data_IF_560603226406
#
_entry.id   IF_560603226406
#
_cell.length_a   1.000
_cell.length_b   1.000
_cell.length_c   1.000
_cell.angle_alpha   90.00
_cell.angle_beta   90.00
_cell.angle_gamma   90.00
#
_symmetry.space_group_name_H-M   'P 1'
#
loop_
_entity.id
_entity.type
_entity.pdbx_description
1 polymer ?
#
# COMPACT_ATOMS: atom_id res chain seq x y z
N UNK A 1 -24.11 42.39 38.83
CA UNK A 1 -23.31 43.15 39.23
C UNK A 1 -22.56 42.89 37.24
N UNK A 2 -21.35 44.71 36.81
CA UNK A 2 -20.46 44.34 35.78
C UNK A 2 -20.18 43.20 35.91
N UNK A 3 -19.21 42.68 37.17
CA UNK A 3 -18.76 41.32 37.36
C UNK A 3 -19.00 40.15 36.90
N UNK A 4 -20.18 40.08 37.28
CA UNK A 4 -21.00 38.66 36.78
C UNK A 4 -20.82 38.48 35.41
N UNK A 5 -21.29 39.71 34.35
CA UNK A 5 -21.26 39.60 32.92
C UNK A 5 -19.53 39.34 32.34
N UNK A 6 -18.96 39.95 33.37
CA UNK A 6 -17.06 39.36 33.06
C UNK A 6 -17.33 38.53 33.07
N UNK A 7 -17.11 37.86 34.30
CA UNK A 7 -17.16 36.27 34.98
C UNK A 7 -17.79 35.51 33.66
N UNK A 8 -19.26 35.28 32.84
CA UNK A 8 -19.77 35.08 32.44
C UNK A 8 -18.87 34.78 31.11
N UNK A 9 -18.73 35.77 30.61
CA UNK A 9 -17.71 36.14 28.93
C UNK A 9 -16.42 35.36 29.11
N UNK A 10 -15.63 35.33 30.17
CA UNK A 10 -14.38 34.86 30.82
C UNK A 10 -14.53 33.31 30.42
N UNK A 11 -15.66 32.64 31.04
CA UNK A 11 -16.22 31.45 31.23
C UNK A 11 -16.47 31.00 29.54
N UNK A 12 -17.34 31.82 28.71
CA UNK A 12 -17.81 31.42 27.73
C UNK A 12 -16.24 31.23 26.49
N UNK A 13 -15.27 32.33 27.14
CA UNK A 13 -14.05 32.31 26.35
C UNK A 13 -13.77 31.20 26.48
N UNK A 14 -13.07 30.29 28.07
CA UNK A 14 -12.58 29.54 28.50
C UNK A 14 -13.36 28.12 27.58
N UNK A 15 -14.30 27.90 27.74
CA UNK A 15 -15.32 26.73 27.02
C UNK A 15 -14.90 26.78 25.32
N UNK A 16 -14.94 27.79 24.83
CA UNK A 16 -14.46 27.76 23.20
C UNK A 16 -13.04 27.26 22.86
N UNK A 17 -11.83 27.83 23.90
CA UNK A 17 -10.66 27.50 24.18
C UNK A 17 -10.19 25.68 23.87
N UNK A 18 -11.30 25.37 25.09
CA UNK A 18 -11.25 24.10 25.37
C UNK A 18 -11.88 23.35 24.24
N UNK A 19 -13.04 23.57 23.36
CA UNK A 19 -13.35 22.87 22.56
C UNK A 19 -12.33 23.66 21.28
N UNK A 20 -11.61 24.41 21.09
CA UNK A 20 -10.77 24.35 19.73
C UNK A 20 -9.32 23.92 20.02
N UNK A 21 -8.97 23.31 21.49
CA UNK A 21 -7.92 22.47 21.86
C UNK A 21 -7.93 21.02 21.49
N UNK A 22 -9.65 20.83 21.78
CA UNK A 22 -9.92 19.35 21.66
C UNK A 22 -10.36 19.01 20.72
N UNK A 23 -10.78 20.04 19.04
CA UNK A 23 -11.14 19.72 17.72
C UNK A 23 -9.53 19.39 17.47
N UNK A 24 -8.52 20.71 17.60
CA UNK A 24 -6.83 20.49 17.12
C UNK A 24 -6.49 18.75 17.72
N UNK A 25 -6.29 18.90 19.12
CA UNK A 25 -5.74 17.28 19.08
C UNK A 25 -6.65 16.24 18.77
N UNK A 26 -7.98 16.20 18.08
CA UNK A 26 -8.35 15.15 17.33
C UNK A 26 -8.12 14.97 16.19
N UNK A 27 -7.82 16.78 15.44
CA UNK A 27 -7.02 16.44 14.13
C UNK A 27 -6.35 15.58 13.98
N UNK A 28 -5.07 16.11 14.71
CA UNK A 28 -3.64 15.81 15.15
C UNK A 28 -3.90 13.76 15.43
N UNK A 29 -4.52 13.46 16.23
CA UNK A 29 -4.58 11.96 16.52
C UNK A 29 -5.07 11.37 15.34
N UNK A 30 -6.13 12.39 14.26
CA UNK A 30 -6.76 11.40 13.27
C UNK A 30 -5.49 11.32 11.97
N UNK A 31 -4.47 12.34 12.13
CA UNK A 31 -3.70 11.87 11.21
C UNK A 31 -2.61 11.33 11.73
N UNK A 32 -2.19 11.03 12.86
CA UNK A 32 -1.11 9.68 13.30
C UNK A 32 -1.46 8.67 13.22
N UNK A 33 -2.63 8.46 13.20
CA UNK A 33 -3.59 7.44 12.37
C UNK A 33 -3.55 6.61 10.91
N UNK A 34 -3.54 7.40 10.29
CA UNK A 34 -3.74 7.73 8.96
C UNK A 34 -3.02 7.31 7.68
N UNK A 35 -2.27 6.00 7.92
CA UNK A 35 -0.97 6.31 6.99
C UNK A 35 -1.64 5.85 5.20
N UNK A 36 -2.02 7.76 4.63
CA UNK A 36 -2.23 7.65 3.00
C UNK A 36 -0.95 7.81 2.51
N UNK A 37 -0.86 7.78 1.17
CA UNK A 37 0.60 8.12 0.50
C UNK A 37 1.03 9.81 0.41
N UNK A 38 2.26 9.69 0.39
CA UNK A 38 2.36 11.52 0.91
C UNK A 38 1.64 12.58 0.06
N UNK A 39 1.19 12.81 -0.98
CA UNK A 39 0.50 13.64 -2.01
C UNK A 39 -0.81 13.90 -1.25
N UNK A 40 -1.34 13.16 -0.83
CA UNK A 40 -2.93 13.33 -0.11
C UNK A 40 -2.20 14.14 1.27
N UNK A 41 -1.00 13.30 2.13
CA UNK A 41 -0.54 13.68 3.31
C UNK A 41 -0.28 15.64 3.06
N UNK A 42 0.60 15.99 1.86
CA UNK A 42 0.48 16.90 1.35
C UNK A 42 0.03 18.04 1.44
N UNK A 43 -1.40 17.51 1.01
CA UNK A 43 -2.37 18.42 0.40
C UNK A 43 -3.12 18.58 1.76
N UNK A 44 -3.33 17.63 2.61
CA UNK A 44 -4.19 17.92 3.59
C UNK A 44 -3.19 19.06 4.73
N UNK A 45 -1.85 18.90 4.94
CA UNK A 45 -1.15 20.15 5.44
C UNK A 45 -1.54 21.06 5.46
N UNK A 46 -1.28 21.13 4.06
CA UNK A 46 -1.11 22.60 3.12
C UNK A 46 -2.78 23.23 3.57
N UNK A 47 -3.87 22.37 3.48
CA UNK A 47 -5.03 22.91 4.20
C UNK A 47 -5.49 23.23 5.68
N UNK A 48 -4.53 22.64 6.53
CA UNK A 48 -4.62 22.25 7.74
C UNK A 48 -3.35 23.78 8.21
N UNK A 49 -3.27 24.00 8.03
CA UNK A 49 -1.77 25.10 7.84
C UNK A 49 -2.75 26.29 7.42
N UNK A 50 -3.63 26.80 6.05
CA UNK A 50 -3.90 27.46 5.66
C UNK A 50 -5.37 28.03 6.77
N UNK A 51 -5.88 26.96 6.93
CA UNK A 51 -7.20 27.48 8.14
C UNK A 51 -6.74 27.56 9.28
N UNK A 52 -5.55 27.16 9.77
CA UNK A 52 -4.78 27.39 11.37
C UNK A 52 -4.24 29.06 11.18
N UNK A 53 -3.57 29.36 10.12
CA UNK A 53 -3.62 30.90 9.70
C UNK A 53 -4.47 31.90 9.34
N UNK A 54 -5.54 31.50 9.17
CA UNK A 54 -6.36 32.36 9.21
C UNK A 54 -7.64 32.39 10.41
N UNK A 55 -7.06 31.07 11.54
CA UNK A 55 -7.98 31.52 12.32
C UNK A 55 -7.51 32.47 13.34
N UNK A 56 -5.92 32.51 12.98
CA UNK A 56 -5.22 33.14 14.14
C UNK A 56 -5.30 34.69 13.34
N UNK A 57 -5.36 35.01 11.90
CA UNK A 57 -5.47 36.09 12.01
C UNK A 57 -7.06 36.10 12.21
N UNK A 58 -8.33 35.80 12.12
CA UNK A 58 -9.47 36.37 12.52
C UNK A 58 -9.46 36.66 14.68
N UNK A 59 -8.78 35.63 14.88
CA UNK A 59 -8.46 36.09 16.68
C UNK A 59 -7.52 37.30 17.15
N UNK A 60 -6.69 37.39 16.07
CA UNK A 60 -5.99 38.76 16.07
C UNK A 60 -7.22 40.14 15.53
N UNK A 61 -7.69 40.13 14.81
CA UNK A 61 -9.08 40.76 14.60
C UNK A 61 -9.95 41.26 15.41
N UNK A 62 -10.36 40.20 16.16
CA UNK A 62 -11.43 39.97 17.83
C UNK A 62 -10.58 40.61 18.44
N UNK A 63 -9.36 40.49 18.59
CA UNK A 63 -8.46 40.49 20.23
C UNK A 63 -8.19 42.64 19.44
N UNK A 64 -7.78 43.07 18.35
CA UNK A 64 -8.39 44.27 18.53
C UNK A 64 -8.62 45.01 18.05
N UNK A 65 -10.25 44.38 17.87
CA UNK A 65 -11.32 44.44 18.56
C UNK A 65 -11.71 45.06 19.87
N UNK A 66 -11.69 43.60 20.50
CA UNK A 66 -11.64 43.80 22.17
C UNK A 66 -11.10 44.75 23.25
N UNK A 67 -9.99 44.63 22.54
CA UNK A 67 -8.92 45.95 23.13
C UNK A 67 -9.27 47.56 22.82
N UNK A 68 -9.96 47.38 21.84
CA UNK A 68 -10.89 49.07 21.35
C UNK A 68 -12.03 48.59 22.35
N UNK A 69 -13.02 48.12 22.31
CA UNK A 69 -14.55 47.89 23.24
C UNK A 69 -14.00 48.31 24.76
N UNK A 70 -12.51 47.51 25.17
CA UNK A 70 -12.15 47.69 26.87
C UNK A 70 -11.81 48.69 26.75
N UNK A 71 -11.12 49.32 26.38
CA UNK A 71 -10.52 51.25 26.21
C UNK A 71 -11.52 52.15 26.26
N UNK A 72 -12.49 51.93 25.40
CA UNK A 72 -13.66 52.65 25.29
C UNK A 72 -14.59 52.52 27.00
N UNK A 73 -14.40 51.40 27.22
CA UNK A 73 -15.26 51.02 29.00
C UNK A 73 -14.73 51.39 29.69
N UNK A 74 -13.48 51.47 29.86
CA UNK A 74 -12.09 52.04 30.42
C UNK A 74 -12.01 53.70 30.95
N UNK A 75 -12.41 53.94 29.87
CA UNK A 75 -12.49 55.71 29.38
C UNK A 75 -13.77 56.26 30.12
N UNK A 76 -14.94 55.12 30.29
CA UNK A 76 -16.38 55.47 30.69
C UNK A 76 -16.50 55.14 32.31
N UNK A 77 -15.29 53.89 33.11
CA UNK A 77 -15.27 53.85 34.34
C UNK A 77 -14.62 55.16 34.99
N UNK A 78 -15.33 55.53 35.88
CA UNK A 78 -14.74 56.77 36.86
C UNK A 78 -13.39 55.62 37.33
N UNK A 79 -12.21 57.15 38.07
CA UNK A 79 -11.04 56.51 38.59
C UNK A 79 -11.24 55.58 39.62
N UNK A 80 -12.44 56.22 40.86
CA UNK A 80 -13.33 55.82 41.86
C UNK A 80 -13.47 54.77 41.96
N UNK A 81 -14.20 53.93 40.33
CA UNK A 81 -14.43 52.71 39.92
C UNK A 81 -13.37 51.49 40.41
N UNK A 82 -12.00 52.11 39.37
CA UNK A 82 -11.26 51.73 39.94
C UNK A 82 -10.41 51.36 41.47
N UNK A 83 -10.53 51.99 42.15
CA UNK A 83 -10.05 51.90 43.33
C UNK A 83 -10.63 50.76 44.25
N UNK A 84 -12.07 50.68 43.70
CA UNK A 84 -12.77 49.90 44.87
C UNK A 84 -12.53 48.19 44.47
N UNK A 85 -11.16 48.06 43.73
CA UNK A 85 -10.76 46.39 43.51
C UNK A 85 -9.41 46.71 44.23
N UNK A 86 -9.00 47.03 45.34
CA UNK A 86 -8.43 47.00 46.44
C UNK A 86 -8.49 46.02 47.00
N UNK A 87 -7.72 44.54 46.45
CA UNK A 87 -7.13 43.56 47.37
C UNK A 87 -6.34 43.35 48.14
N UNK A 88 -6.56 44.12 49.15
CA UNK A 88 -5.94 44.11 50.73
C UNK A 88 -7.01 43.04 51.16
N UNK A 89 -6.76 41.77 51.36
CA UNK A 89 -7.24 40.76 52.39
C UNK A 89 -6.84 41.28 53.70
N UNK A 90 -7.28 42.44 54.82
CA UNK A 90 -7.79 42.47 56.20
C UNK A 90 -7.92 41.36 57.04
N UNK A 91 -7.09 40.53 57.34
CA UNK A 91 -7.69 39.59 58.16
C UNK A 91 -7.63 40.60 59.33
N UNK A 92 -9.52 41.50 59.34
CA UNK A 92 -10.27 41.91 60.70
C UNK A 92 -10.52 40.50 61.64
N UNK A 93 -9.58 40.62 62.60
CA UNK A 93 -10.32 39.58 64.01
C UNK A 93 -11.39 39.87 64.80
N UNK A 94 -12.13 39.12 65.15
CA UNK A 94 -13.31 39.76 66.36
C UNK A 94 -13.33 40.95 66.73
N UNK A 95 -13.88 41.76 65.85
CA UNK A 95 -14.75 42.88 66.78
C UNK A 95 -16.49 42.30 66.90
N UNK A 96 -16.43 42.54 68.29
CA UNK A 96 -18.07 42.12 69.13
C UNK A 96 -18.96 43.11 69.26
N UNK A 97 -19.50 42.94 68.19
CA UNK A 97 -20.80 43.98 67.63
C UNK A 97 -21.83 43.97 68.94
N UNK A 98 -21.78 44.59 69.91
CA UNK A 98 -22.18 44.91 71.33
C UNK A 98 -22.72 46.32 70.80
N UNK A 99 -24.42 46.21 70.34
CA UNK A 99 -24.87 47.43 70.85
C UNK A 99 -26.31 47.37 70.48
N UNK A 100 -27.00 48.15 71.69
CA UNK A 100 -28.62 47.79 72.03
C UNK A 100 -29.05 48.92 71.33
N UNK A 101 -30.03 48.27 70.41
CA UNK A 101 -31.35 48.97 69.88
C UNK A 101 -32.71 48.78 69.42
N UNK A 102 -32.71 48.13 70.85
CA UNK A 102 -34.18 47.18 70.59
C UNK A 102 -35.88 48.08 70.72
N UNK A 103 -35.91 48.49 69.39
CA UNK A 103 -37.63 48.79 68.83
C UNK A 103 -38.25 48.56 69.80
N UNK A 104 -38.71 48.57 71.14
CA UNK A 104 -39.93 48.11 72.45
C UNK A 104 -41.27 48.32 71.85
N UNK A 105 -42.10 49.07 70.33
CA UNK A 105 -42.70 48.51 69.79
C UNK A 105 -43.14 47.63 69.20
N UNK A 106 -44.42 46.97 69.61
CA UNK A 106 -45.13 45.30 69.75
C UNK A 106 -45.36 45.62 68.08
N UNK A 107 -45.78 46.33 67.17
CA UNK A 107 -45.25 45.96 65.95
C UNK A 107 -44.06 46.19 65.34
N UNK A 108 -42.92 46.33 65.28
CA UNK A 108 -41.14 45.83 65.18
C UNK A 108 -41.02 44.74 65.83
N UNK A 109 -41.35 44.25 66.91
CA UNK A 109 -41.43 43.02 67.17
C UNK A 109 -42.32 42.03 66.11
N UNK A 110 -43.35 42.09 65.74
CA UNK A 110 -43.89 40.93 64.87
C UNK A 110 -43.09 41.07 63.67
N UNK A 111 -43.02 42.50 62.79
CA UNK A 111 -42.42 42.25 61.76
C UNK A 111 -40.99 41.33 61.84
N UNK A 112 -40.22 42.15 63.07
CA UNK A 112 -39.11 41.15 63.27
C UNK A 112 -39.15 39.52 63.34
N UNK A 113 -39.93 38.86 63.77
CA UNK A 113 -40.10 37.62 63.35
C UNK A 113 -40.54 36.94 62.30
N UNK A 114 -41.30 37.81 61.83
CA UNK A 114 -42.20 37.39 60.06
C UNK A 114 -40.80 37.32 58.92
N UNK A 115 -39.56 38.21 59.04
CA UNK A 115 -38.39 38.64 59.26
C UNK A 115 -37.97 37.34 58.97
N UNK A 116 -37.78 36.82 60.60
CA UNK A 116 -36.99 35.46 60.73
C UNK A 116 -37.70 34.27 60.11
N UNK A 117 -38.98 34.04 60.20
CA UNK A 117 -39.35 33.21 59.31
C UNK A 117 -39.35 33.41 57.93
N UNK A 118 -39.47 34.33 57.37
CA UNK A 118 -39.51 34.22 56.05
C UNK A 118 -37.50 33.89 55.50
N UNK A 119 -36.75 34.59 56.45
CA UNK A 119 -35.17 33.93 56.46
C UNK A 119 -34.90 32.52 56.57
N UNK A 120 -35.83 32.31 57.67
CA UNK A 120 -35.32 30.35 57.73
C UNK A 120 -36.05 29.99 56.08
N UNK A 121 -36.90 30.25 56.28
CA UNK A 121 -37.68 29.43 54.83
C UNK A 121 -36.67 29.47 53.45
N UNK A 122 -36.12 30.61 53.21
CA UNK A 122 -35.40 30.72 52.61
C UNK A 122 -34.11 30.41 52.18
N UNK A 123 -33.61 30.03 53.50
CA UNK A 123 -32.04 29.22 54.11
C UNK A 123 -32.06 27.84 54.03
N UNK A 124 -33.80 27.54 53.99
CA UNK A 124 -34.26 25.86 54.14
C UNK A 124 -33.65 25.61 52.29
N UNK A 125 -34.96 26.52 51.70
CA UNK A 125 -35.11 26.21 50.18
C UNK A 125 -33.30 26.85 49.78
N UNK A 126 -32.53 27.26 50.01
CA UNK A 126 -31.21 27.43 49.61
C UNK A 126 -30.30 26.06 49.98
N UNK A 127 -30.82 25.69 51.10
CA UNK A 127 -30.13 24.19 50.97
C UNK A 127 -30.38 23.29 50.38
N UNK A 128 -31.90 22.93 49.69
CA UNK A 128 -32.27 22.06 49.42
C UNK A 128 -32.09 22.40 47.44
N UNK A 129 -32.09 23.35 47.23
CA UNK A 129 -31.32 24.14 45.62
C UNK A 129 -29.78 23.96 45.37
N UNK A 130 -29.04 23.59 46.54
CA UNK A 130 -27.99 23.35 46.91
C UNK A 130 -27.67 21.51 46.65
N UNK A 131 -28.61 21.08 47.01
CA UNK A 131 -28.52 19.33 47.31
C UNK A 131 -28.86 19.29 45.46
N UNK A 132 -30.17 19.70 44.85
CA UNK A 132 -30.52 19.45 43.80
C UNK A 132 -29.40 19.83 42.32
N UNK A 133 -28.92 21.28 43.13
CA UNK A 133 -27.37 21.21 41.89
C UNK A 133 -26.33 20.17 42.15
N UNK A 134 -26.54 19.78 43.42
CA UNK A 134 -25.03 18.58 43.51
C UNK A 134 -25.17 17.42 42.87
N UNK A 135 -26.59 17.17 43.20
CA UNK A 135 -26.95 16.01 42.69
C UNK A 135 -27.06 16.10 40.91
N UNK A 136 -27.36 17.09 40.27
CA UNK A 136 -27.64 16.90 38.95
C UNK A 136 -26.39 17.34 38.19
N UNK A 137 -24.98 18.23 38.90
CA UNK A 137 -24.18 17.93 38.64
C UNK A 137 -23.39 16.45 38.55
N UNK A 138 -23.69 15.85 39.35
CA UNK A 138 -23.01 14.38 39.41
C UNK A 138 -23.56 13.37 38.38
N UNK A 139 -24.79 13.64 37.86
CA UNK A 139 -25.56 13.01 36.93
C UNK A 139 -24.98 13.35 35.47
N UNK A 140 -24.40 14.90 35.70
CA UNK A 140 -24.02 15.42 34.41
C UNK A 140 -22.46 14.76 34.06
N UNK A 141 -21.81 14.37 35.25
CA UNK A 141 -20.40 14.28 35.96
C UNK A 141 -20.24 12.48 35.02
N UNK A 142 -21.59 11.49 35.31
CA UNK A 142 -21.78 10.48 35.18
C UNK A 142 -22.42 9.94 33.43
N UNK A 143 -23.27 10.74 33.21
CA UNK A 143 -23.68 11.37 31.86
C UNK A 143 -21.91 11.27 30.68
N UNK A 144 -21.58 12.33 31.50
CA UNK A 144 -20.21 12.73 30.50
C UNK A 144 -18.73 11.55 30.43
N UNK A 145 -18.93 11.16 31.34
CA UNK A 145 -17.97 9.86 31.32
C UNK A 145 -18.36 8.39 30.43
N UNK A 146 -19.77 8.05 30.66
CA UNK A 146 -20.43 7.30 29.66
C UNK A 146 -20.49 7.37 28.21
N UNK A 147 -20.60 8.85 28.03
CA UNK A 147 -20.54 9.35 26.59
C UNK A 147 -19.12 9.26 26.06
N UNK A 148 -17.85 9.43 26.83
CA UNK A 148 -16.66 10.02 26.50
C UNK A 148 -16.32 8.03 26.45
N UNK A 149 -16.70 7.33 27.00
CA UNK A 149 -16.69 5.75 26.61
C UNK A 149 -17.37 5.27 25.07
N UNK A 150 -18.71 5.43 25.32
CA UNK A 150 -19.25 5.53 23.55
C UNK A 150 -18.52 6.09 22.69
N UNK A 151 -17.98 6.98 22.82
CA UNK A 151 -17.28 7.61 21.73
C UNK A 151 -16.02 6.53 21.07
N UNK A 152 -15.14 6.56 22.56
CA UNK A 152 -14.57 5.22 22.83
C UNK A 152 -14.51 3.76 21.55
N UNK A 153 -15.55 3.25 22.67
CA UNK A 153 -16.18 2.03 21.75
C UNK A 153 -16.50 2.01 20.15
N UNK A 154 -17.05 2.94 20.17
CA UNK A 154 -17.94 3.35 18.72
C UNK A 154 -16.57 3.31 17.99
N UNK A 155 -14.90 4.29 18.31
CA UNK A 155 -14.12 4.83 17.51
C UNK A 155 -13.17 3.18 17.00
N UNK A 156 -13.22 2.23 18.17
CA UNK A 156 -12.59 0.62 18.28
C UNK A 156 -13.57 0.01 16.92
N UNK A 157 -14.79 -0.13 17.18
CA UNK A 157 -15.46 -0.64 16.54
C UNK A 157 -15.58 0.05 15.03
N UNK A 158 -15.71 1.06 14.46
CA UNK A 158 -15.14 1.55 13.21
C UNK A 158 -14.02 1.01 12.94
N UNK A 159 -13.10 0.76 13.43
CA UNK A 159 -11.74 0.33 13.58
C UNK A 159 -11.36 -0.78 12.85
N UNK A 160 -12.32 -1.58 13.84
CA UNK A 160 -12.30 -3.13 13.54
C UNK A 160 -12.80 -3.11 12.00
N UNK A 161 -14.40 -2.52 12.20
CA UNK A 161 -15.18 -3.12 11.03
C UNK A 161 -14.37 -2.43 9.80
N UNK A 162 -13.56 -1.79 9.38
CA UNK A 162 -12.34 -1.67 8.47
C UNK A 162 -11.61 -2.57 8.48
N UNK A 163 -10.60 -3.04 9.52
CA UNK A 163 -10.30 -4.21 9.20
C UNK A 163 -10.88 -5.93 8.80
N UNK A 164 -12.25 -5.63 9.05
CA UNK A 164 -12.75 -6.89 8.42
C UNK A 164 -13.35 -6.67 7.27
N UNK A 165 -13.38 -5.55 7.28
CA UNK A 165 -14.11 -5.19 4.91
C UNK A 165 -12.74 -5.76 4.54
N UNK A 166 -11.35 -5.48 4.99
CA UNK A 166 -10.18 -5.26 4.35
C UNK A 166 -9.65 -6.58 4.15
N UNK A 167 -10.17 -7.52 5.35
CA UNK A 167 -10.29 -8.99 5.23
C UNK A 167 -10.82 -9.59 4.22
N UNK A 168 -12.20 -9.23 4.14
CA UNK A 168 -13.14 -9.78 3.68
C UNK A 168 -12.80 -9.70 1.76
N UNK A 169 -11.94 -8.26 1.70
CA UNK A 169 -11.56 -8.43 0.63
C UNK A 169 -10.37 -8.67 0.02
N UNK A 170 -9.68 -10.34 1.11
CA UNK A 170 -8.61 -10.78 0.50
C UNK A 170 -9.79 -12.27 0.48
N UNK A 171 -10.51 -12.34 1.55
CA UNK A 171 -11.42 -13.67 0.86
C UNK A 171 -11.70 -13.62 -0.21
N UNK A 172 -12.61 -12.36 -0.40
CA UNK A 172 -13.23 -12.84 -2.52
C UNK A 172 -11.88 -12.35 -3.25
N UNK A 173 -11.05 -11.92 -3.01
CA UNK A 173 -9.89 -12.44 -4.10
C UNK A 173 -9.67 -14.03 -3.84
N UNK A 174 -9.61 -14.56 -3.18
CA UNK A 174 -8.85 -16.00 -3.04
C UNK A 174 -10.51 -16.60 -3.53
N UNK A 175 -11.79 -16.57 -3.28
CA UNK A 175 -12.81 -17.24 -3.36
C UNK A 175 -13.16 -16.63 -5.00
N UNK A 176 -12.57 -16.00 -5.68
CA UNK A 176 -12.54 -15.55 -7.65
C UNK A 176 -11.83 -16.30 -7.91
N UNK A 177 -10.54 -16.19 -7.74
CA UNK A 177 -9.30 -17.62 -7.84
C UNK A 177 -9.56 -18.85 -7.99
N UNK A 178 -10.49 -19.32 -6.97
CA UNK A 178 -10.77 -20.67 -6.91
C UNK A 178 -11.81 -20.72 -7.76
N UNK A 179 -12.81 -19.90 -8.21
CA UNK A 179 -13.86 -19.76 -9.51
C UNK A 179 -12.81 -20.75 -10.64
N UNK A 180 -12.31 -19.06 -11.04
CA UNK A 180 -11.63 -18.72 -12.16
C UNK A 180 -10.30 -20.05 -12.81
N UNK A 181 -10.22 -21.10 -11.13
CA UNK A 181 -9.24 -21.93 -11.70
C UNK A 181 -10.49 -23.64 -11.88
N UNK A 182 -11.58 -23.42 -11.10
CA UNK A 182 -12.71 -24.69 -11.28
C UNK A 182 -13.19 -24.36 -12.46
N UNK A 183 -13.48 -22.92 -13.41
CA UNK A 183 -13.82 -23.14 -14.49
C UNK A 183 -12.71 -23.53 -15.56
N UNK A 184 -11.64 -23.01 -15.58
CA UNK A 184 -10.83 -23.43 -16.26
C UNK A 184 -10.61 -25.07 -16.32
N UNK A 185 -10.90 -25.62 -15.25
CA UNK A 185 -10.71 -27.24 -14.68
C UNK A 185 -11.67 -27.80 -15.62
N UNK A 186 -13.11 -27.25 -15.75
CA UNK A 186 -14.00 -27.73 -16.38
C UNK A 186 -14.12 -27.67 -18.11
N UNK A 187 -13.13 -26.76 -18.59
CA UNK A 187 -13.00 -26.66 -19.69
C UNK A 187 -11.96 -27.50 -20.29
N UNK A 188 -11.24 -28.01 -19.92
CA UNK A 188 -10.25 -28.92 -19.88
C UNK A 188 -10.89 -30.48 -19.46
N UNK A 189 -11.65 -30.39 -18.59
CA UNK A 189 -12.42 -31.75 -18.65
C UNK A 189 -13.16 -31.75 -19.25
N UNK A 190 -13.67 -30.60 -20.33
CA UNK A 190 -15.06 -31.19 -21.47
C UNK A 190 -14.20 -31.49 -22.49
N UNK A 191 -12.23 -30.72 -23.00
CA UNK A 191 -11.92 -31.39 -23.66
C UNK A 191 -11.31 -32.27 -24.10
N UNK A 192 -11.52 -32.87 -22.89
CA UNK A 192 -10.85 -34.41 -22.92
C UNK A 192 -11.48 -35.52 -22.91
N UNK A 193 -13.43 -35.22 -22.72
CA UNK A 193 -14.03 -36.47 -23.10
C UNK A 193 -14.56 -36.24 -24.44
N UNK A 194 -14.77 -34.59 -25.08
CA UNK A 194 -14.56 -34.71 -26.04
C UNK A 194 -13.31 -35.11 -27.42
N UNK A 195 -12.41 -35.37 -26.73
CA UNK A 195 -11.44 -35.72 -27.52
C UNK A 195 -11.04 -37.63 -27.18
N UNK A 196 -11.98 -37.64 -26.09
CA UNK A 196 -12.34 -39.56 -25.42
C UNK A 196 -13.03 -40.09 -27.23
N UNK A 197 -14.26 -39.30 -26.66
CA UNK A 197 -15.22 -39.45 -27.61
C UNK A 197 -14.89 -39.98 -29.21
N UNK A 198 -13.64 -38.61 -29.55
CA UNK A 198 -13.44 -38.89 -30.97
C UNK A 198 -12.38 -39.91 -31.29
N UNK A 199 -10.90 -40.50 -30.37
CA UNK A 199 -10.48 -41.64 -30.29
C UNK A 199 -11.35 -42.51 -30.24
N UNK A 200 -11.98 -42.99 -29.57
CA UNK A 200 -13.15 -44.07 -29.61
C UNK A 200 -13.68 -43.90 -30.84
N UNK A 201 -14.07 -43.35 -31.56
CA UNK A 201 -14.60 -43.44 -33.02
C UNK A 201 -13.77 -44.03 -33.59
N UNK A 202 -12.67 -43.16 -34.25
CA UNK A 202 -11.35 -43.63 -34.42
C UNK A 202 -10.91 -45.24 -34.64
N UNK A 203 -10.92 -45.43 -32.88
CA UNK A 203 -10.63 -46.71 -32.60
C UNK A 203 -11.33 -47.87 -33.09
N UNK A 204 -13.09 -47.54 -33.67
CA UNK A 204 -13.97 -48.16 -33.92
C UNK A 204 -13.74 -48.33 -35.22
N UNK A 205 -13.67 -47.49 -36.03
CA UNK A 205 -13.57 -47.33 -37.62
C UNK A 205 -12.31 -48.17 -38.40
N UNK A 206 -11.10 -47.76 -37.49
CA UNK A 206 -9.60 -48.26 -37.86
C UNK A 206 -9.81 -50.05 -37.40
N UNK A 207 -10.61 -50.52 -36.66
CA UNK A 207 -11.41 -52.05 -36.36
C UNK A 207 -12.04 -52.46 -37.46
N UNK A 208 -13.03 -51.55 -38.02
CA UNK A 208 -13.83 -52.21 -38.97
C UNK A 208 -12.84 -52.32 -40.41
N UNK A 209 -12.45 -50.99 -40.52
CA UNK A 209 -11.19 -51.70 -41.90
C UNK A 209 -10.22 -52.36 -41.25
N UNK A 210 -9.68 -52.66 -40.27
CA UNK A 210 -8.76 -53.73 -40.26
C UNK A 210 -9.57 -55.17 -40.40
N UNK A 211 -11.01 -55.04 -40.03
CA UNK A 211 -11.32 -56.68 -40.22
C UNK A 211 -12.18 -56.78 -41.76
N UNK A 212 -12.48 -56.13 -42.55
CA UNK A 212 -12.60 -55.39 -43.84
C UNK A 212 -11.36 -56.08 -45.03
N UNK A 213 -9.69 -55.71 -44.83
CA UNK A 213 -8.78 -55.82 -45.37
C UNK A 213 -8.55 -57.22 -44.99
N UNK A 214 -8.78 -57.68 -43.55
CA UNK A 214 -8.55 -58.84 -43.35
C UNK A 214 -9.27 -60.03 -44.10
N UNK A 215 -10.55 -59.63 -43.98
CA UNK A 215 -11.51 -60.57 -45.17
C UNK A 215 -11.11 -60.76 -46.91
N UNK A 216 -10.27 -59.46 -47.22
CA UNK A 216 -9.81 -59.11 -48.36
C UNK A 216 -8.50 -59.89 -49.03
N UNK A 217 -7.87 -59.58 -47.81
CA UNK A 217 -6.32 -60.57 -47.73
C UNK A 217 -6.66 -62.11 -47.77
N UNK A 218 -7.83 -62.49 -46.99
CA UNK A 218 -8.09 -63.76 -46.93
C UNK A 218 -8.82 -64.45 -48.10
N UNK A 219 -9.52 -63.95 -48.90
CA UNK A 219 -9.97 -64.09 -49.82
C UNK A 219 -8.85 -64.04 -51.32
N UNK A 220 -8.31 -62.87 -51.38
CA UNK A 220 -6.95 -62.98 -52.32
C UNK A 220 -6.01 -64.45 -52.15
N UNK A 221 -5.63 -64.87 -50.73
CA UNK A 221 -4.67 -65.70 -50.25
C UNK A 221 -5.21 -66.93 -50.79
N UNK A 222 -7.05 -67.25 -50.67
CA UNK A 222 -7.64 -67.96 -50.64
C UNK A 222 -8.16 -68.53 -52.29
N UNK A 223 -7.32 -67.75 -53.22
CA UNK A 223 -7.78 -67.77 -54.54
C UNK A 223 -6.84 -67.80 -55.68
N UNK A 224 -5.48 -67.76 -54.96
CA UNK A 224 -4.37 -67.65 -56.09
C UNK A 224 -4.03 -69.65 -55.87
N UNK A 225 -3.31 -69.91 -56.55
CA UNK A 225 -2.86 -71.02 -56.98
C UNK A 225 -1.65 -71.29 -56.87
N UNK A 226 -0.97 -71.84 -55.57
CA UNK A 226 0.06 -71.32 -54.36
C UNK A 226 1.25 -71.83 -54.71
N UNK A 227 1.82 -72.55 -56.00
CA UNK A 227 3.15 -73.23 -56.79
C UNK A 227 3.99 -72.02 -56.53
N UNK A 228 4.43 -71.48 -58.03
CA UNK A 228 5.24 -71.29 -58.40
C UNK A 228 5.23 -69.01 -58.29
N UNK A 229 4.41 -68.96 -58.24
CA UNK A 229 3.51 -67.22 -58.16
C UNK A 229 4.21 -67.12 -56.60
N UNK A 230 3.48 -67.69 -56.10
CA UNK A 230 4.24 -67.46 -54.35
C UNK A 230 5.45 -67.47 -53.79
N UNK A 231 5.90 -68.89 -54.41
CA UNK A 231 7.64 -68.75 -53.69
C UNK A 231 8.60 -67.97 -54.57
N UNK A 232 8.23 -67.21 -55.79
CA UNK A 232 8.94 -65.56 -56.49
C UNK A 232 8.40 -64.68 -55.86
N UNK A 233 7.42 -64.53 -55.67
CA UNK A 233 6.61 -63.58 -54.76
C UNK A 233 7.47 -63.56 -52.76
N UNK A 234 7.22 -64.20 -52.59
CA UNK A 234 7.91 -64.42 -51.39
C UNK A 234 9.60 -64.32 -51.34
N UNK A 235 10.00 -65.16 -52.20
CA UNK A 235 12.01 -64.78 -52.63
C UNK A 235 11.93 -63.43 -52.74
N UNK A 236 11.46 -62.48 -53.60
CA UNK A 236 11.12 -61.19 -53.81
C UNK A 236 11.14 -59.68 -52.45
N UNK A 237 9.60 -60.55 -51.61
CA UNK A 237 9.79 -60.23 -49.84
C UNK A 237 10.78 -60.27 -49.36
N UNK A 238 11.23 -61.82 -49.59
CA UNK A 238 12.56 -61.48 -48.37
C UNK A 238 13.38 -61.08 -48.72
N UNK A 239 14.33 -60.97 -50.18
CA UNK A 239 15.30 -59.83 -50.52
C UNK A 239 15.02 -58.41 -50.37
N UNK A 240 13.55 -58.18 -50.69
CA UNK A 240 13.53 -56.48 -50.18
C UNK A 240 13.36 -56.48 -48.64
N UNK A 241 13.31 -57.25 -48.00
CA UNK A 241 13.03 -57.16 -46.25
C UNK A 241 14.51 -56.70 -45.78
N UNK A 242 15.64 -58.00 -46.48
CA UNK A 242 17.07 -58.07 -46.00
C UNK A 242 17.52 -56.69 -46.91
N UNK A 243 17.73 -55.93 -47.39
CA UNK A 243 17.62 -54.44 -47.81
C UNK A 243 17.04 -53.75 -47.24
N UNK A 244 16.05 -53.74 -46.81
CA UNK A 244 15.10 -52.66 -45.96
C UNK A 244 15.34 -52.92 -44.53
N UNK A 245 15.84 -54.11 -44.03
CA UNK A 245 16.78 -53.89 -42.59
C UNK A 245 17.82 -53.22 -42.83
N UNK A 246 18.63 -54.05 -43.96
CA UNK A 246 20.11 -53.46 -44.26
C UNK A 246 19.83 -51.52 -44.27
N UNK A 247 19.14 -51.34 -45.00
CA UNK A 247 18.66 -49.73 -44.76
C UNK A 247 18.60 -49.29 -43.74
N UNK A 248 17.31 -49.45 -42.47
CA UNK A 248 17.29 -49.70 -41.48
C UNK A 248 18.00 -49.53 -40.49
N UNK A 249 19.18 -50.56 -40.70
CA UNK A 249 20.46 -50.33 -39.67
C UNK A 249 21.76 -49.48 -40.09
N UNK A 250 21.62 -48.94 -41.35
CA UNK A 250 22.24 -48.21 -41.74
C UNK A 250 22.10 -46.60 -41.63
N UNK A 251 20.71 -46.58 -41.54
CA UNK A 251 19.79 -45.10 -40.88
C UNK A 251 20.07 -45.04 -39.52
N UNK A 252 19.85 -46.06 -38.62
CA UNK A 252 19.90 -46.16 -37.06
C UNK A 252 21.71 -45.94 -37.14
N UNK A 253 22.39 -46.27 -37.87
CA UNK A 253 23.95 -45.80 -37.41
C UNK A 253 24.58 -44.41 -37.70
N UNK A 254 23.51 -44.04 -38.87
CA UNK A 254 23.90 -42.78 -39.50
C UNK A 254 23.52 -41.64 -38.02
N UNK A 255 22.10 -41.78 -38.12
CA UNK A 255 21.12 -41.07 -37.00
C UNK A 255 21.86 -41.07 -35.53
N UNK A 256 22.42 -42.41 -35.10
CA UNK A 256 23.24 -42.33 -33.98
C UNK A 256 24.40 -41.37 -34.28
N UNK A 257 25.17 -41.47 -35.24
CA UNK A 257 26.18 -40.80 -35.36
C UNK A 257 26.25 -39.56 -35.51
N UNK A 258 25.29 -39.00 -36.04
CA UNK A 258 24.86 -37.44 -35.96
C UNK A 258 24.34 -36.88 -34.43
N UNK A 259 23.61 -37.68 -33.79
CA UNK A 259 23.34 -37.73 -32.35
C UNK A 259 24.72 -37.62 -31.37
N UNK A 260 25.41 -38.38 -31.69
CA UNK A 260 26.78 -38.23 -30.83
C UNK A 260 28.03 -37.22 -31.57
N UNK A 261 27.35 -36.89 -33.26
CA UNK A 261 28.11 -36.06 -33.11
C UNK A 261 27.56 -34.39 -32.65
N UNK A 262 26.49 -34.04 -32.33
CA UNK A 262 25.36 -33.06 -31.72
C UNK A 262 25.69 -32.97 -30.15
N UNK A 263 26.27 -33.92 -29.44
CA UNK A 263 26.22 -33.97 -28.01
C UNK A 263 27.60 -33.66 -27.70
N UNK A 264 28.24 -34.25 -28.41
CA UNK A 264 29.96 -33.95 -28.34
C UNK A 264 30.66 -32.91 -29.05
N UNK A 265 29.44 -32.06 -29.74
CA UNK A 265 29.67 -30.36 -30.25
C UNK A 265 30.37 -29.46 -28.65
N UNK A 266 30.91 -28.74 -29.56
CA UNK A 266 31.55 -27.85 -28.57
C UNK A 266 30.29 -26.68 -28.48
N UNK A 267 29.35 -25.97 -29.41
CA UNK A 267 28.50 -25.37 -29.14
C UNK A 267 27.24 -26.48 -28.13
N UNK A 268 27.46 -27.18 -28.00
CA UNK A 268 26.33 -27.85 -26.84
C UNK A 268 26.63 -27.74 -25.45
N UNK A 269 28.16 -27.75 -25.44
CA UNK A 269 28.84 -28.04 -24.50
C UNK A 269 29.11 -25.92 -24.04
N UNK A 270 29.33 -25.19 -24.82
CA UNK A 270 29.15 -23.55 -24.52
C UNK A 270 27.41 -23.15 -24.36
N UNK A 271 26.98 -24.00 -24.91
CA UNK A 271 25.14 -23.59 -24.30
C UNK A 271 24.99 -23.86 -22.80
N UNK A 272 25.26 -25.22 -22.49
CA UNK A 272 25.42 -25.63 -21.17
C UNK A 272 26.04 -24.78 -19.90
N UNK A 273 27.34 -24.29 -20.34
CA UNK A 273 27.90 -23.19 -19.84
C UNK A 273 27.22 -22.09 -19.45
N UNK A 274 26.61 -21.32 -20.35
CA UNK A 274 25.84 -20.14 -21.03
C UNK A 274 25.11 -19.96 -20.17
N UNK A 275 24.27 -21.49 -20.34
CA UNK A 275 23.26 -21.40 -19.45
C UNK A 275 23.62 -21.71 -17.78
N UNK A 276 24.40 -21.85 -17.09
CA UNK A 276 24.66 -22.06 -15.70
C UNK A 276 25.48 -21.03 -15.30
N UNK A 277 26.28 -20.33 -16.11
CA UNK A 277 26.36 -18.61 -16.04
C UNK A 277 25.34 -17.74 -15.99
N UNK A 278 24.04 -18.10 -16.25
CA UNK A 278 22.70 -17.07 -16.42
C UNK A 278 22.07 -17.76 -15.13
N UNK A 279 22.27 -18.93 -14.77
CA UNK A 279 21.97 -19.50 -13.41
C UNK A 279 22.40 -18.54 -12.28
N UNK A 280 23.98 -18.51 -12.19
CA UNK A 280 24.82 -18.48 -11.42
C UNK A 280 24.20 -16.15 -11.37
N UNK A 281 24.35 -15.57 -12.27
CA UNK A 281 23.92 -14.46 -12.47
C UNK A 281 22.57 -14.21 -12.22
N UNK A 282 21.92 -14.69 -12.33
CA UNK A 282 20.41 -14.63 -11.10
C UNK A 282 20.36 -15.11 -9.86
N UNK A 283 21.15 -16.05 -8.96
CA UNK A 283 21.64 -15.94 -8.13
C UNK A 283 22.06 -14.54 -7.07
N UNK A 284 23.19 -13.71 -8.17
CA UNK A 284 23.64 -12.72 -7.56
C UNK A 284 22.72 -11.75 -7.59
N UNK A 285 21.84 -11.67 -8.53
CA UNK A 285 21.02 -10.64 -8.95
C UNK A 285 20.12 -11.03 -8.14
N UNK A 286 19.37 -11.84 -7.42
CA UNK A 286 18.52 -12.21 -6.04
C UNK A 286 19.31 -11.86 -5.38
N UNK A 287 20.35 -11.79 -4.39
CA UNK A 287 21.25 -11.36 -3.48
C UNK A 287 21.39 -10.04 -3.63
N UNK A 288 21.50 -9.42 -4.91
CA UNK A 288 21.52 -8.10 -4.88
C UNK A 288 20.15 -7.48 -4.81
N UNK A 289 19.26 -7.92 -5.01
CA UNK A 289 17.97 -7.49 -4.60
C UNK A 289 17.40 -7.66 -2.94
N UNK A 290 17.81 -8.78 -2.89
CA UNK A 290 17.96 -8.88 -0.86
C UNK A 290 18.70 -7.76 -0.44
N UNK A 291 19.42 -7.87 -0.58
CA UNK A 291 20.62 -6.90 0.01
C UNK A 291 20.26 -5.37 -0.03
N UNK A 292 19.47 -4.84 -1.46
CA UNK A 292 19.18 -3.47 -1.74
C UNK A 292 17.83 -2.98 -1.10
N UNK A 293 16.88 -4.39 -1.12
CA UNK A 293 15.67 -4.21 -0.13
C UNK A 293 16.14 -4.21 1.45
N UNK A 294 16.82 -4.94 1.66
CA UNK A 294 17.49 -4.63 3.51
C UNK A 294 17.58 -3.68 3.57
N UNK A 295 18.82 -2.90 2.79
CA UNK A 295 19.64 -1.59 2.88
C UNK A 295 18.18 -0.40 3.07
N UNK A 296 16.97 -0.71 1.74
CA UNK A 296 15.89 0.13 2.03
C UNK A 296 14.96 0.57 2.92
N UNK A 297 15.12 -0.73 3.93
CA UNK A 297 14.31 -0.98 5.19
C UNK A 297 15.26 -0.37 5.97
N UNK A 298 16.36 -0.30 6.11
CA UNK A 298 17.61 0.47 7.37
C UNK A 298 17.69 1.77 7.15
N UNK A 299 17.36 1.77 6.18
CA UNK A 299 17.21 3.76 5.66
C UNK A 299 15.64 4.03 6.14
N UNK A 300 14.79 3.40 6.13
CA UNK A 300 13.37 3.62 6.33
C UNK A 300 13.61 3.80 8.00
N UNK A 301 13.99 3.34 8.12
CA UNK A 301 14.31 3.00 9.76
C UNK A 301 15.12 4.21 10.96
N UNK A 302 16.08 4.11 9.66
CA UNK A 302 17.11 5.23 10.34
C UNK A 302 16.54 6.60 10.20
N UNK A 303 16.12 6.80 8.80
CA UNK A 303 14.86 8.22 8.78
C UNK A 303 13.50 8.36 10.11
N UNK A 304 13.09 7.07 10.30
CA UNK A 304 12.14 7.39 11.41
C UNK A 304 12.99 7.82 13.07
N UNK A 305 14.18 7.39 13.16
CA UNK A 305 14.82 7.73 14.48
C UNK A 305 15.05 9.19 14.47
N UNK A 306 15.76 9.20 12.99
CA UNK A 306 15.87 10.72 12.89
C UNK A 306 15.07 11.48 13.30
N UNK A 307 13.88 11.68 12.71
CA UNK A 307 12.45 12.46 13.15
C UNK A 307 12.43 12.66 14.47
N UNK A 308 12.57 11.38 15.22
CA UNK A 308 12.09 11.39 16.55
C UNK A 308 13.09 12.29 17.68
N UNK A 309 14.15 11.93 17.00
CA UNK A 309 15.50 12.86 17.83
C UNK A 309 15.04 14.07 17.54
N UNK A 310 15.01 14.43 16.21
CA UNK A 310 14.72 15.95 15.84
C UNK A 310 13.22 16.27 16.53
N UNK A 311 12.42 15.82 17.01
CA UNK A 311 11.37 16.23 17.33
C UNK A 311 11.34 16.49 18.81
N UNK A 312 12.44 15.46 19.34
CA UNK A 312 12.51 15.33 20.97
C UNK A 312 13.46 16.78 21.18
N UNK A 313 14.46 16.80 20.45
CA UNK A 313 15.66 18.01 20.30
C UNK A 313 14.70 19.34 19.96
N UNK A 314 13.39 19.35 19.22
CA UNK A 314 12.84 20.48 19.21
C UNK A 314 11.56 20.72 20.35
N UNK A 315 11.25 19.50 20.83
CA UNK A 315 10.87 19.52 22.79
C UNK A 315 11.60 20.16 23.77
N UNK A 316 12.43 19.58 23.52
CA UNK A 316 13.54 20.22 24.59
C UNK A 316 13.86 21.40 24.31
N UNK A 317 14.22 22.16 23.28
CA UNK A 317 14.43 23.57 22.97
C UNK A 317 13.16 24.29 23.58
N UNK A 318 12.14 23.31 23.17
CA UNK A 318 10.82 24.41 23.47
C UNK A 318 10.53 24.52 24.98
N UNK A 319 10.74 23.13 25.77
CA UNK A 319 10.95 23.44 27.46
C UNK A 319 11.96 23.94 27.89
N UNK A 320 13.29 24.37 27.16
CA UNK A 320 14.29 25.00 27.63
C UNK A 320 13.87 26.49 27.54
N UNK A 321 12.70 27.01 26.35
CA UNK A 321 12.28 28.35 26.29
C UNK A 321 11.13 28.58 26.89
N UNK A 322 10.07 27.88 27.50
CA UNK A 322 9.23 27.64 28.24
C UNK A 322 9.62 28.07 29.99
N UNK A 323 11.10 27.45 30.02
CA UNK A 323 11.22 27.17 31.73
C UNK A 323 12.53 28.33 31.19
N UNK A 324 12.96 29.52 30.40
CA UNK A 324 13.79 30.42 30.78
C UNK A 324 15.35 30.25 30.33
N UNK A 325 16.20 30.70 29.80
CA UNK A 325 17.44 30.80 29.75
C UNK A 325 18.17 31.99 30.45
N UNK A 326 19.07 31.21 31.63
CA UNK A 326 19.97 32.27 32.40
C UNK A 326 21.22 32.72 31.30
N UNK A 327 20.75 33.72 30.77
CA UNK A 327 22.01 34.31 30.06
C UNK A 327 22.95 34.87 30.71
N UNK A 328 23.91 34.07 30.94
CA UNK A 328 25.17 34.83 31.88
C UNK A 328 25.43 36.06 31.39
N UNK A 329 25.87 37.09 31.69
CA UNK A 329 26.96 37.95 31.29
C UNK A 329 27.92 38.02 30.82
N UNK A 330 28.73 38.06 29.54
CA UNK A 330 29.77 37.65 28.51
C UNK A 330 30.67 38.87 29.59
N UNK A 331 31.71 38.14 30.76
CA UNK A 331 32.91 39.19 30.96
C UNK A 331 34.22 39.06 30.21
N UNK A 332 35.13 39.88 29.34
CA UNK A 332 36.16 39.60 28.97
C UNK A 332 37.62 39.79 29.48
N UNK A 333 38.03 38.96 30.26
CA UNK A 333 39.33 38.60 31.19
C UNK A 333 40.33 38.05 30.86
N UNK A 334 41.31 37.90 30.21
CA UNK A 334 42.88 38.07 30.43
C UNK A 334 43.46 36.17 30.95
N UNK A 335 43.59 35.64 29.89
CA UNK A 335 44.99 35.00 30.34
C UNK A 335 45.91 34.05 31.34
N UNK A 336 46.23 33.04 30.66
CA UNK A 336 47.24 32.21 31.68
C UNK A 336 46.41 31.29 32.51
N UNK A 337 47.53 29.58 32.84
CA UNK A 337 48.92 29.82 32.56
C UNK A 337 48.87 28.39 32.56
N UNK A 338 50.24 27.93 32.28
CA UNK A 338 51.06 26.65 31.59
C UNK A 338 51.55 25.44 33.02
N UNK A 339 51.47 24.42 32.77
CA UNK A 339 53.04 23.60 32.33
C UNK A 339 52.56 22.68 30.97
N UNK A 340 53.90 22.35 30.92
CA UNK A 340 55.28 21.82 30.72
C UNK A 340 56.03 20.85 30.18
N UNK A 341 57.14 21.03 29.41
CA UNK A 341 57.86 20.31 28.20
C UNK A 341 58.91 19.55 28.45
N UNK A 342 59.46 19.33 27.04
CA UNK A 342 60.35 17.95 26.59
C UNK A 342 60.37 16.86 25.51
N UNK A 343 61.04 16.67 24.89
CA UNK A 343 62.18 17.01 24.46
C UNK A 343 62.15 16.10 22.82
N UNK A 344 62.94 16.81 22.09
CA UNK A 344 63.46 16.53 21.09
C UNK A 344 62.64 15.04 19.56
N UNK A 345 63.29 15.71 18.15
CA UNK A 345 63.95 16.03 17.81
C UNK A 345 63.63 16.21 16.20
N UNK A 346 64.89 16.54 14.98
CA UNK A 346 64.89 16.57 13.74
C UNK A 346 66.49 16.96 13.56
N UNK A 347 67.23 16.62 11.70
CA UNK A 347 66.05 16.44 10.81
C UNK A 347 66.78 14.87 10.16
N UNK A 348 67.55 14.86 9.30
CA UNK A 348 67.85 14.96 7.64
C UNK A 348 66.77 14.72 6.62
N UNK A 349 67.18 14.63 5.41
CA UNK A 349 66.67 14.11 4.28
C UNK A 349 67.52 13.04 3.42
N UNK A 350 66.43 12.25 2.26
CA UNK A 350 66.60 12.83 0.86
C UNK A 350 66.06 12.01 -0.11
N UNK A 351 65.49 12.11 -1.21
CA UNK A 351 66.26 11.23 -2.92
C UNK A 351 64.86 10.23 -2.93
N UNK A 352 63.69 10.77 -3.46
CA UNK A 352 63.43 10.12 -4.77
C UNK A 352 62.74 8.26 -4.91
N UNK A 353 62.76 7.85 -5.96
CA UNK A 353 61.10 7.47 -6.75
C UNK A 353 60.71 5.81 -6.48
N UNK A 354 59.31 5.66 -5.77
CA UNK A 354 59.12 4.43 -6.25
C UNK A 354 57.32 4.43 -6.99
N UNK A 355 57.63 3.40 -8.09
CA UNK A 355 56.19 3.44 -8.77
C UNK A 355 54.74 3.20 -7.73
N UNK A 356 53.95 3.67 -8.11
CA UNK A 356 52.86 3.66 -6.86
C UNK A 356 51.62 2.58 -8.12
N UNK A 357 51.49 1.41 -8.56
CA UNK A 357 50.44 0.95 -9.16
C UNK A 357 49.05 1.67 -9.67
N UNK A 358 48.48 1.72 -11.14
CA UNK A 358 47.37 1.65 -11.23
C UNK A 358 46.28 1.68 -10.00
N UNK A 359 45.30 2.62 -10.04
CA UNK A 359 44.25 2.17 -9.18
C UNK A 359 42.98 1.68 -9.97
N UNK A 360 42.71 0.58 -9.20
CA UNK A 360 41.51 -0.62 -10.35
C UNK A 360 40.28 0.61 -10.51
N UNK A 361 40.17 0.58 -12.31
CA UNK A 361 38.82 1.59 -12.60
C UNK A 361 38.07 1.48 -11.91
N UNK A 362 37.44 2.55 -11.70
CA UNK A 362 35.80 2.44 -10.78
C UNK A 362 35.16 1.50 -12.36
N UNK A 363 34.03 0.78 -10.59
CA UNK A 363 33.24 0.22 -11.71
C UNK A 363 32.00 0.63 -12.75
N UNK A 364 31.97 2.41 -12.66
CA UNK A 364 31.12 2.84 -13.20
C UNK A 364 32.16 3.23 -14.21
N UNK A 365 33.27 3.52 -14.06
CA UNK A 365 34.06 3.49 -15.89
C UNK A 365 34.24 2.19 -16.59
N UNK A 366 34.07 1.03 -16.41
CA UNK A 366 34.04 -0.13 -16.81
C UNK A 366 32.87 -0.39 -17.42
N UNK A 367 31.64 0.21 -16.75
CA UNK A 367 30.12 0.32 -17.45
C UNK A 367 30.19 1.12 -18.14
N UNK A 368 30.33 2.77 -18.29
CA UNK A 368 30.36 3.63 -19.37
C UNK A 368 31.17 2.87 -20.55
N UNK A 369 32.59 2.26 -20.27
CA UNK A 369 32.70 1.87 -21.34
C UNK A 369 32.43 0.73 -21.95
N UNK A 370 31.83 -0.25 -21.11
CA UNK A 370 30.82 -1.39 -22.44
C UNK A 370 30.06 -0.97 -22.96
N UNK A 371 29.05 0.60 -22.16
CA UNK A 371 28.11 1.02 -23.11
C UNK A 371 28.57 1.65 -23.81
N UNK A 372 29.75 2.22 -24.31
CA UNK A 372 30.41 2.97 -25.39
C UNK A 372 30.56 1.96 -26.35
N UNK A 373 31.06 0.66 -26.53
CA UNK A 373 31.52 -0.03 -27.12
C UNK A 373 30.40 -0.64 -27.76
N UNK A 374 29.14 -1.39 -26.94
CA UNK A 374 27.84 -1.53 -27.53
C UNK A 374 27.50 -0.88 -28.57
N UNK A 375 27.24 0.67 -28.11
CA UNK A 375 26.59 1.55 -29.00
C UNK A 375 27.57 1.93 -30.42
N UNK A 376 29.11 1.39 -30.51
CA UNK A 376 29.62 1.30 -31.40
C UNK A 376 29.47 0.34 -32.44
N UNK A 377 29.19 -1.17 -31.40
CA UNK A 377 28.69 -2.41 -32.45
C UNK A 377 27.20 -2.21 -33.53
N UNK A 378 26.71 -1.55 -32.50
CA UNK A 378 25.07 -0.90 -32.69
C UNK A 378 25.02 0.00 -34.11
N UNK A 379 26.24 0.81 -34.38
CA UNK A 379 26.42 1.79 -35.61
C UNK A 379 27.39 0.96 -36.82
N UNK A 380 28.06 0.23 -36.36
CA UNK A 380 28.66 -0.74 -37.28
C UNK A 380 28.15 -1.95 -38.14
N UNK A 381 26.63 -2.33 -38.14
CA UNK A 381 26.13 -3.20 -38.19
C UNK A 381 24.91 -3.42 -38.90
N UNK A 382 24.76 -1.58 -39.72
CA UNK A 382 23.61 -1.42 -40.44
C UNK A 382 23.92 -1.17 -42.41
N UNK A 383 23.70 -2.17 -43.13
CA UNK A 383 23.60 -1.97 -43.96
C UNK A 383 22.93 -2.94 -44.76
N UNK A 384 21.59 -2.66 -45.53
CA UNK A 384 20.35 -3.52 -45.95
C UNK A 384 20.66 -4.13 -47.25
N UNK A 385 20.65 -5.80 -47.15
CA UNK A 385 19.99 -6.31 -48.38
C UNK A 385 19.76 -7.65 -47.88
N UNK A 386 18.06 -7.98 -47.87
CA UNK A 386 17.76 -9.13 -49.32
C UNK A 386 16.10 -9.30 -48.64
N UNK A 387 14.91 -8.39 -49.35
CA UNK A 387 13.88 -9.03 -50.24
C UNK A 387 13.93 -10.17 -51.09
N UNK A 388 13.95 -11.44 -50.84
CA UNK A 388 13.95 -12.19 -52.40
C UNK A 388 12.36 -13.52 -51.83
N UNK A 389 11.40 -12.56 -52.60
CA UNK A 389 10.42 -13.94 -53.10
C UNK A 389 10.82 -14.69 -54.48
N UNK A 390 10.51 -16.14 -54.02
CA UNK A 390 9.76 -16.77 -55.51
C UNK A 390 9.64 -17.72 -55.28
N UNK A 391 8.47 -17.70 -55.33
CA UNK A 391 7.87 -19.22 -55.64
C UNK A 391 7.12 -20.02 -56.76
N UNK A 392 7.81 -20.99 -57.74
CA UNK A 392 7.68 -21.09 -58.54
C UNK A 392 8.70 -22.39 -59.27
N UNK A 393 7.91 -23.56 -59.46
CA UNK A 393 8.68 -24.50 -60.27
C UNK A 393 7.16 -25.22 -60.82
N UNK A 394 7.12 -25.84 -62.33
CA UNK A 394 6.12 -25.70 -62.91
C UNK A 394 5.92 -27.64 -62.85
N UNK A 395 4.74 -27.85 -63.20
CA UNK A 395 3.94 -28.66 -63.87
C UNK A 395 4.82 -30.22 -64.40
N UNK A 396 3.65 -31.20 -63.92
CA UNK A 396 4.09 -32.73 -64.55
C UNK A 396 2.73 -33.08 -64.44
N UNK A 397 1.90 -33.04 -65.33
CA UNK A 397 0.73 -34.24 -65.67
C UNK A 397 0.99 -35.17 -66.76
N UNK A 398 0.55 -36.36 -66.75
CA UNK A 398 -0.70 -36.67 -67.95
C UNK A 398 -1.68 -37.11 -67.03
N UNK A 399 -2.99 -36.48 -67.60
CA UNK A 399 -4.36 -36.93 -68.13
C UNK A 399 -4.23 -38.04 -68.93
N UNK A 400 -5.08 -39.27 -69.00
CA UNK A 400 -6.64 -38.73 -69.33
C UNK A 400 -7.61 -40.27 -68.57
N UNK A 401 -8.87 -39.44 -68.61
CA UNK A 401 -10.19 -40.48 -68.06
C UNK A 401 -11.71 -40.21 -68.13
N UNK A 402 -11.97 -39.11 -68.18
CA UNK A 402 -13.57 -38.96 -69.01
C UNK A 402 -14.26 -39.30 -68.29
N UNK A 403 -15.60 -38.35 -68.37
CA UNK A 403 -17.19 -38.49 -68.10
C UNK A 403 -17.79 -38.64 -66.86
N UNK A 404 -18.91 -38.24 -66.37
CA UNK A 404 -19.82 -37.34 -66.66
C UNK A 404 -20.28 -36.43 -65.89
N UNK A 405 -20.72 -35.21 -65.79
CA UNK A 405 -22.03 -34.43 -66.20
C UNK A 405 -23.12 -35.21 -65.65
N UNK A 406 -24.65 -34.83 -64.78
CA UNK A 406 -24.57 -33.29 -64.80
C UNK A 406 -25.44 -32.44 -63.83
N UNK A 407 -25.89 -31.31 -63.76
CA UNK A 407 -26.96 -30.34 -62.40
C UNK A 407 -27.88 -31.37 -62.43
N UNK A 408 -28.61 -31.01 -61.32
CA UNK A 408 -29.19 -29.64 -60.89
C UNK A 408 -29.68 -29.68 -59.32
N UNK A 409 -29.71 -27.94 -59.30
CA UNK A 409 -30.88 -27.74 -57.69
C UNK A 409 -31.30 -26.41 -58.32
N UNK A 410 -32.91 -26.47 -58.13
CA UNK A 410 -34.33 -25.22 -57.79
C UNK A 410 -33.82 -24.82 -56.23
N UNK A 411 -34.44 -24.02 -55.82
CA UNK A 411 -34.76 -23.23 -54.38
C UNK A 411 -36.27 -23.69 -54.31
N UNK A 412 -36.80 -22.20 -53.37
CA UNK A 412 -38.04 -22.72 -52.98
C UNK A 412 -38.47 -23.33 -51.63
N UNK A 413 -39.17 -22.69 -50.14
CA UNK A 413 -39.37 -21.18 -50.01
C UNK A 413 -39.62 -21.66 -48.02
N UNK A 414 -39.21 -21.16 -46.90
CA UNK A 414 -39.65 -21.33 -46.01
C UNK A 414 -41.29 -21.22 -45.28
N UNK A 415 -41.36 -21.83 -44.32
CA UNK A 415 -42.96 -21.62 -43.97
C UNK A 415 -42.57 -21.18 -42.20
N UNK A 416 -44.22 -20.48 -41.51
CA UNK A 416 -43.59 -19.74 -40.43
C UNK A 416 -45.06 -19.74 -39.14
N UNK A 417 -45.26 -19.72 -38.42
CA UNK A 417 -46.41 -19.79 -37.36
C UNK A 417 -47.19 -21.73 -37.34
N UNK A 418 -47.51 -21.38 -35.85
CA UNK A 418 -47.74 -21.24 -34.96
C UNK A 418 -47.20 -21.49 -33.46
N UNK A 419 -47.67 -20.40 -32.61
CA UNK A 419 -47.88 -20.71 -31.13
C UNK A 419 -48.74 -21.93 -30.48
N UNK A 420 -49.01 -22.80 -29.45
CA UNK A 420 -49.56 -22.55 -28.29
C UNK A 420 -49.38 -24.22 -27.45
N UNK A 421 -49.43 -24.15 -26.26
CA UNK A 421 -49.85 -23.70 -25.10
C UNK A 421 -50.12 -24.14 -23.99
N UNK A 422 -50.27 -23.56 -22.49
CA UNK A 422 -50.61 -24.07 -21.54
C UNK A 422 -49.24 -25.47 -20.47
N UNK A 423 -49.11 -25.69 -19.46
CA UNK A 423 -49.50 -24.55 -18.16
C UNK A 423 -48.58 -25.24 -17.19
N UNK A 424 -48.67 -24.52 -15.71
CA UNK A 424 -47.51 -25.55 -14.68
C UNK A 424 -47.80 -25.82 -13.62
N UNK A 425 -47.13 -26.38 -12.57
CA UNK A 425 -47.16 -26.43 -11.38
C UNK A 425 -46.13 -25.74 -10.42
#
# INVERSE_FOLDING_TARGET
SVSHRVIEEVNNIQENLEIEKTCRESVEALASKSGFGSAAQAQLGLKSEVASTLSAQQLNRQNRSLKRKSMLYMSRLGADVIADINLDDEDEEDQQEESSGVCSSSHCQIVITELRDKLEVILAEKKQIVIDLEATREQLCQTRQELLKEKHDNTVLIAETFQQKKLLGKYNRVSQYALDEFEALQEDLKLERDLRSEAEKFAHEMLIEQKKLKRQSQMLIQTVSPAEALQKALAEINSLTHTLETQRLEHQQQVKALEEQIHSSELKKQLTALQRQTELLEEENKEWQHKHTKAETEAKDLRFTEKDIKQQAVDEMMQRIKNGVQLRRVTQTTNRARPGPTSVKRPPPSSSPGTRPPSPKSELEKALHRRREALNAAKNNTNPSSVLDLTQIEQSQPEPGQHTREQDKPQHTPTTVCTDLLKPS
#
